data_IF_246195166264
#
_entry.id   IF_246195166264
#
_cell.length_a   1.000
_cell.length_b   1.000
_cell.length_c   1.000
_cell.angle_alpha   90.00
_cell.angle_beta   90.00
_cell.angle_gamma   90.00
#
_symmetry.space_group_name_H-M   'P 1'
#
loop_
_entity.id
_entity.type
_entity.pdbx_description
1 polymer ?
#
# COMPACT_ATOMS: atom_id res chain seq x y z
N UNK A 1 8.16 -9.80 -11.49
CA UNK A 1 8.03 -9.00 -10.75
C UNK A 1 6.41 -8.72 -10.75
N UNK A 2 6.06 -8.25 -9.08
CA UNK A 2 5.02 -8.22 -8.64
C UNK A 2 3.66 -8.81 -9.24
N UNK A 3 3.55 -7.43 -10.66
CA UNK A 3 2.63 -7.35 -11.56
C UNK A 3 2.28 -8.68 -12.24
N UNK A 4 3.13 -9.24 -12.48
CA UNK A 4 3.22 -10.56 -13.43
C UNK A 4 2.94 -11.49 -12.11
N UNK A 5 2.85 -11.65 -11.25
CA UNK A 5 2.71 -13.21 -10.23
C UNK A 5 1.04 -13.00 -10.22
N UNK A 6 0.20 -11.57 -10.32
CA UNK A 6 -1.42 -11.44 -10.47
C UNK A 6 -1.92 -12.04 -12.04
N UNK A 7 -0.75 -12.35 -12.75
CA UNK A 7 -1.36 -13.11 -14.03
C UNK A 7 -1.17 -14.07 -14.47
N UNK A 8 -0.55 -14.88 -13.29
CA UNK A 8 -0.09 -16.05 -13.19
C UNK A 8 -1.41 -16.85 -13.92
N UNK A 9 -1.57 -18.43 -14.45
CA UNK A 9 -2.60 -19.22 -15.09
C UNK A 9 -3.78 -19.69 -13.93
N UNK A 10 -2.93 -20.19 -12.58
CA UNK A 10 -3.69 -20.26 -11.78
C UNK A 10 -4.12 -19.33 -11.19
N UNK A 11 -4.56 -18.36 -11.20
CA UNK A 11 -5.19 -17.62 -10.08
C UNK A 11 -6.16 -17.13 -10.58
N UNK A 12 -7.35 -17.75 -9.70
CA UNK A 12 -8.92 -18.02 -10.57
C UNK A 12 -9.54 -16.58 -10.10
N UNK A 13 -9.30 -15.91 -9.39
CA UNK A 13 -9.77 -14.20 -9.05
C UNK A 13 -8.58 -13.20 -9.33
N UNK A 14 -8.33 -12.60 -10.55
CA UNK A 14 -7.17 -11.66 -11.13
C UNK A 14 -7.69 -10.61 -10.07
N UNK A 15 -8.68 -10.14 -10.86
CA UNK A 15 -9.14 -9.18 -10.60
C UNK A 15 -8.62 -8.36 -8.82
N UNK A 16 -8.70 -9.57 -7.79
CA UNK A 16 -8.41 -9.76 -6.51
C UNK A 16 -7.19 -9.26 -6.32
N UNK A 17 -6.36 -10.34 -6.90
CA UNK A 17 -5.21 -10.40 -6.95
C UNK A 17 -4.24 -9.24 -7.43
N UNK A 18 -4.68 -8.98 -8.62
CA UNK A 18 -4.47 -7.51 -8.90
C UNK A 18 -4.40 -6.57 -8.15
N UNK A 19 -5.84 -5.96 -7.91
CA UNK A 19 -6.02 -5.16 -6.80
C UNK A 19 -4.81 -5.25 -5.51
N UNK A 20 -5.01 -6.00 -4.66
CA UNK A 20 -3.69 -6.68 -3.89
C UNK A 20 -2.29 -6.24 -3.71
N UNK A 21 -2.23 -6.50 -5.56
CA UNK A 21 -0.40 -6.29 -5.95
C UNK A 21 -0.58 -4.89 -5.64
N UNK A 22 -1.66 -3.98 -6.80
CA UNK A 22 -1.84 -2.76 -6.32
C UNK A 22 -1.22 -1.64 -5.35
N UNK A 23 -2.50 -2.64 -4.28
CA UNK A 23 -2.28 -1.87 -3.40
C UNK A 23 -0.87 -2.00 -2.12
N UNK A 24 -0.46 -3.18 -2.62
CA UNK A 24 0.98 -3.34 -2.10
C UNK A 24 2.42 -2.58 -2.48
N UNK A 25 2.21 -2.35 -3.86
CA UNK A 25 2.79 -1.05 -4.23
C UNK A 25 2.54 0.18 -3.97
N UNK A 26 1.70 0.88 -3.81
CA UNK A 26 1.07 1.95 -3.15
C UNK A 26 1.51 2.09 -1.51
N UNK A 27 1.65 1.17 -1.04
CA UNK A 27 1.92 1.40 0.00
C UNK A 27 3.99 0.68 0.38
N UNK A 28 3.95 0.17 -0.61
CA UNK A 28 5.92 -0.28 -0.45
C UNK A 28 6.61 0.50 -0.32
N UNK A 29 6.67 1.78 0.14
CA UNK A 29 7.77 2.71 0.80
C UNK A 29 7.46 2.70 2.50
N UNK A 30 5.95 2.52 2.85
CA UNK A 30 5.23 2.31 4.17
C UNK A 30 6.26 0.91 4.46
N UNK A 31 5.35 0.12 3.94
CA UNK A 31 6.20 -1.36 4.38
C UNK A 31 7.46 -1.51 4.57
N UNK A 32 8.77 -0.98 3.82
CA UNK A 32 9.75 -0.93 3.85
C UNK A 32 10.69 0.02 5.17
N UNK A 33 10.08 0.86 5.35
CA UNK A 33 10.15 1.75 7.31
C UNK A 33 9.62 0.65 8.01
N UNK A 34 8.15 0.08 8.01
CA UNK A 34 8.17 -0.25 8.92
C UNK A 34 9.13 -1.46 9.26
N UNK A 35 9.44 -2.37 8.31
CA UNK A 35 10.52 -3.36 8.42
C UNK A 35 12.00 -3.06 8.87
N UNK A 36 12.16 -1.98 8.56
CA UNK A 36 13.72 -1.25 8.99
C UNK A 36 13.54 -0.53 10.31
N UNK A 37 12.21 -0.42 11.20
CA UNK A 37 11.99 0.01 11.99
C UNK A 37 12.10 -1.38 13.65
N UNK A 38 12.19 -2.54 12.81
CA UNK A 38 12.22 -3.36 13.67
C UNK A 38 13.50 -4.10 13.61
N UNK A 39 14.18 -4.65 14.07
CA UNK A 39 15.55 -5.20 14.09
C UNK A 39 15.61 -6.59 14.25
N UNK A 40 16.15 -6.79 13.15
CA UNK A 40 16.03 -8.39 12.92
C UNK A 40 14.99 -9.27 11.79
N UNK A 41 14.09 -8.10 11.42
CA UNK A 41 12.73 -8.46 10.48
C UNK A 41 12.79 -7.79 9.54
N UNK A 42 14.08 -7.93 8.59
CA UNK A 42 14.15 -8.11 7.19
C UNK A 42 15.04 -9.40 6.98
N UNK A 43 15.88 -9.71 8.11
CA UNK A 43 16.64 -10.89 7.95
C UNK A 43 15.66 -12.26 7.94
N UNK A 44 15.14 -12.05 9.13
CA UNK A 44 13.93 -13.01 9.67
C UNK A 44 12.63 -13.27 8.51
N UNK A 45 12.45 -12.04 7.81
CA UNK A 45 11.26 -12.49 6.93
C UNK A 45 12.36 -12.77 5.32
N UNK A 46 13.89 -12.52 5.11
CA UNK A 46 14.35 -12.75 3.80
C UNK A 46 13.98 -14.48 3.95
N UNK A 47 14.93 -14.72 5.36
CA UNK A 47 14.74 -16.55 5.25
C UNK A 47 13.72 -17.42 5.63
N UNK A 48 12.94 -16.53 6.00
CA UNK A 48 11.43 -17.26 5.81
C UNK A 48 10.41 -17.21 4.58
N UNK A 49 10.52 -15.95 3.46
CA UNK A 49 10.25 -15.96 2.44
C UNK A 49 11.43 -15.13 1.44
N UNK A 50 12.07 -15.72 0.64
CA UNK A 50 13.14 -14.96 -0.13
C UNK A 50 12.31 -14.35 -1.18
N UNK A 51 11.41 -14.54 -1.96
CA UNK A 51 10.72 -13.61 -2.47
C UNK A 51 10.44 -12.27 -2.54
N UNK A 52 10.80 -11.76 -2.58
CA UNK A 52 10.88 -10.54 -2.14
C UNK A 52 9.60 -9.81 -2.27
N UNK A 53 9.00 -9.83 -4.03
CA UNK A 53 7.36 -9.71 -3.88
C UNK A 53 6.23 -10.35 -3.21
N UNK A 54 6.30 -11.46 -2.75
CA UNK A 54 5.10 -12.47 -2.12
C UNK A 54 5.84 -11.65 -0.54
N UNK A 55 6.93 -11.46 0.08
CA UNK A 55 7.27 -11.13 1.67
C UNK A 55 6.31 -10.16 1.35
N UNK A 56 6.46 -8.88 0.48
CA UNK A 56 5.68 -7.24 0.56
C UNK A 56 4.23 -7.79 0.64
N UNK A 57 3.41 -8.35 -0.19
CA UNK A 57 2.40 -8.51 -0.09
C UNK A 57 1.88 -9.32 1.18
N UNK A 58 2.35 -10.08 1.51
CA UNK A 58 2.55 -11.08 3.25
C UNK A 58 2.26 -9.87 4.21
N UNK A 59 3.52 -9.32 3.92
CA UNK A 59 3.17 -8.11 5.27
C UNK A 59 2.12 -6.80 4.69
N UNK A 60 1.85 -6.75 3.32
CA UNK A 60 0.53 -5.89 3.19
C UNK A 60 -0.62 -6.52 3.93
N UNK A 61 -1.04 -7.63 3.64
CA UNK A 61 -2.13 -8.65 4.10
C UNK A 61 -2.63 -8.49 5.76
N UNK A 62 -0.85 -8.85 6.13
CA UNK A 62 -0.90 -9.21 7.69
C UNK A 62 -1.28 -7.52 8.48
N UNK A 63 -0.42 -6.88 8.23
CA UNK A 63 -0.92 -5.42 8.67
C UNK A 63 -2.09 -4.37 8.10
N UNK A 64 -1.88 -4.63 7.04
CA UNK A 64 -3.02 -3.29 6.51
C UNK A 64 -4.55 -4.27 5.72
N UNK A 65 -3.93 -5.08 5.11
CA UNK A 65 -4.97 -6.44 4.89
C UNK A 65 -6.59 -6.70 5.49
N UNK A 66 -7.21 -7.13 4.55
CA UNK A 66 -8.66 -7.79 5.42
C UNK A 66 -8.27 -9.17 5.79
N UNK A 67 -7.35 -9.78 4.57
CA UNK A 67 -7.13 -11.31 4.55
C UNK A 67 -6.65 -11.42 6.24
N UNK A 68 -6.89 -12.96 6.52
CA UNK A 68 -5.73 -13.30 7.39
C UNK A 68 -4.83 -14.68 6.62
N UNK A 69 -3.59 -14.06 7.15
CA UNK A 69 -2.65 -15.03 6.78
C UNK A 69 -2.80 -16.44 7.19
N UNK A 70 -3.45 -17.59 6.36
CA UNK A 70 -3.78 -18.97 6.65
C UNK A 70 -2.88 -19.48 6.34
N UNK A 71 -2.61 -20.85 7.22
CA UNK A 71 -1.65 -21.71 7.20
C UNK A 71 -0.35 -21.96 8.18
N UNK A 72 0.26 -23.05 8.40
CA UNK A 72 1.47 -23.32 9.72
C UNK A 72 2.85 -23.28 9.24
N UNK A 73 3.29 -22.81 7.87
CA UNK A 73 4.79 -23.23 7.11
C UNK A 73 4.98 -21.99 7.88
N UNK A 74 6.57 -22.16 7.83
CA UNK A 74 8.11 -21.43 8.20
C UNK A 74 7.58 -19.86 8.05
N UNK A 75 7.14 -19.31 7.00
CA UNK A 75 6.30 -17.65 6.11
C UNK A 75 5.68 -17.48 7.74
N UNK A 76 4.51 -18.18 7.77
CA UNK A 76 3.41 -17.71 8.58
C UNK A 76 3.87 -17.50 10.31
N UNK A 77 4.98 -18.72 10.57
CA UNK A 77 5.28 -18.45 11.44
C UNK A 77 6.07 -17.35 11.96
N UNK A 78 6.91 -16.75 10.90
CA UNK A 78 7.29 -15.57 11.12
C UNK A 78 6.91 -14.50 11.11
N UNK A 79 5.78 -14.34 10.15
CA UNK A 79 5.14 -12.93 10.60
C UNK A 79 3.93 -13.26 11.57
N UNK A 80 3.98 -13.82 11.69
CA UNK A 80 2.75 -14.08 13.31
C UNK A 80 3.91 -13.44 14.20
N UNK A 81 5.33 -14.10 14.75
CA UNK A 81 6.11 -13.88 15.65
C UNK A 81 6.26 -12.02 15.70
N UNK A 82 6.82 -11.49 14.63
CA UNK A 82 7.05 -10.31 14.23
C UNK A 82 5.56 -9.27 14.39
N UNK A 83 4.40 -9.55 13.93
CA UNK A 83 3.39 -8.89 13.89
C UNK A 83 3.26 -7.82 15.37
N UNK A 84 3.41 -8.30 16.29
CA UNK A 84 2.88 -7.02 17.15
C UNK A 84 3.95 -6.20 17.05
N UNK A 85 5.39 -6.24 17.34
CA UNK A 85 6.62 -5.34 17.07
C UNK A 85 6.43 -4.62 15.41
N UNK A 86 5.69 -5.05 14.57
CA UNK A 86 5.51 -4.13 13.19
C UNK A 86 4.52 -3.51 13.10
N UNK A 87 3.63 -4.00 14.27
CA UNK A 87 1.90 -3.03 14.35
C UNK A 87 2.21 -2.23 15.19
N UNK A 88 3.37 -2.37 16.58
CA UNK A 88 3.55 -0.92 16.74
C UNK A 88 4.50 -0.16 16.16
N UNK A 89 5.41 -0.33 15.25
CA UNK A 89 5.87 0.35 14.41
C UNK A 89 5.12 1.05 13.39
N UNK A 90 4.24 0.15 12.87
CA UNK A 90 3.69 1.00 12.08
C UNK A 90 2.34 2.02 12.48
N UNK A 91 1.99 2.01 14.01
CA UNK A 91 1.31 3.01 14.55
C UNK A 91 1.67 4.58 14.29
N UNK A 92 2.76 4.94 14.01
CA UNK A 92 3.21 6.11 14.41
C UNK A 92 3.88 6.64 12.73
N UNK A 93 3.95 5.51 12.21
CA UNK A 93 4.14 6.02 10.63
C UNK A 93 3.31 6.33 9.90
N UNK A 94 1.84 5.75 10.26
CA UNK A 94 0.43 5.86 9.74
C UNK A 94 0.21 7.18 9.98
N UNK A 95 -0.12 7.88 11.26
CA UNK A 95 -0.34 8.54 11.53
C UNK A 95 0.46 10.03 11.00
N UNK A 96 0.95 10.06 10.36
CA UNK A 96 2.52 11.06 9.58
C UNK A 96 2.00 10.84 7.96
N UNK A 97 1.56 9.31 7.21
CA UNK A 97 1.25 9.29 6.20
C UNK A 97 -0.40 9.85 5.84
N UNK A 98 -1.21 9.58 6.83
CA UNK A 98 -1.76 9.86 6.98
C UNK A 98 -2.70 11.62 7.26
N UNK A 99 -1.45 12.22 7.46
CA UNK A 99 -1.45 13.60 7.26
C UNK A 99 -0.76 14.08 6.37
N UNK A 100 0.16 13.16 5.51
CA UNK A 100 0.72 13.56 4.32
C UNK A 100 -0.70 13.03 2.92
N UNK A 101 -1.18 12.33 3.09
CA UNK A 101 -2.46 11.73 2.44
C UNK A 101 -3.43 13.00 2.35
N UNK A 102 -3.73 13.92 3.42
CA UNK A 102 -4.46 14.91 3.04
C UNK A 102 -3.46 16.04 2.28
N UNK A 103 -2.68 15.76 1.91
CA UNK A 103 -2.04 16.97 0.94
C UNK A 103 -2.77 16.84 0.05
N UNK A 104 -2.71 18.25 -0.48
CA UNK A 104 -3.51 19.02 -2.09
C UNK A 104 -2.87 18.40 -3.35
N UNK A 105 -1.91 17.85 -3.06
CA UNK A 105 -1.18 17.20 -4.30
C UNK A 105 -1.84 15.97 -4.75
N UNK A 106 -2.72 15.00 -3.82
CA UNK A 106 -2.88 13.49 -4.32
C UNK A 106 -4.66 13.68 -4.38
N UNK A 107 -5.05 14.69 -3.95
CA UNK A 107 -6.51 15.36 -4.27
C UNK A 107 -6.23 15.62 -5.79
N UNK A 108 -5.41 16.26 -6.36
CA UNK A 108 -5.30 17.34 -7.34
C UNK A 108 -5.07 16.03 -8.68
N UNK A 109 -4.38 15.14 -8.44
CA UNK A 109 -4.15 14.24 -9.21
C UNK A 109 -5.32 12.83 -9.91
N UNK A 110 -6.19 12.75 -9.00
CA UNK A 110 -6.96 12.19 -9.00
C UNK A 110 -8.45 13.51 -9.58
N UNK A 111 -9.06 14.29 -8.98
CA UNK A 111 -9.34 15.35 -9.91
C UNK A 111 -8.99 15.47 -11.45
N UNK A 112 -8.03 16.02 -11.74
CA UNK A 112 -7.26 16.08 -13.01
C UNK A 112 -7.79 14.83 -13.73
N UNK A 113 -7.69 13.53 -13.25
CA UNK A 113 -7.91 12.40 -13.91
C UNK A 113 -8.75 11.99 -14.60
N UNK A 114 -10.11 12.88 -13.36
CA UNK A 114 -11.32 12.17 -13.80
C UNK A 114 -11.78 13.30 -14.27
N UNK A 115 -11.46 14.27 -14.48
CA UNK A 115 -12.21 15.48 -15.07
C UNK A 115 -11.12 15.82 -16.93
N UNK A 116 -10.31 15.16 -16.73
CA UNK A 116 -9.50 15.22 -18.40
C UNK A 116 -9.99 14.00 -19.15
N UNK A 117 -10.74 13.22 -18.56
CA UNK A 117 -11.58 12.09 -19.01
C UNK A 117 -13.16 12.80 -19.47
N UNK A 118 -13.38 14.26 -19.12
CA UNK A 118 -14.34 14.93 -19.49
C UNK A 118 -14.94 15.85 -19.98
N UNK A 119 -13.13 16.86 -19.55
CA UNK A 119 -13.02 18.44 -20.31
C UNK A 119 -11.66 17.97 -20.81
N UNK A 120 -11.42 19.29 -20.91
CA UNK A 120 -9.62 19.70 -21.53
C UNK A 120 -8.56 20.30 -20.26
N UNK A 121 -7.82 20.07 -20.37
CA UNK A 121 -6.52 20.21 -19.42
C UNK A 121 -6.60 21.35 -18.73
N UNK A 122 -6.93 22.35 -19.65
CA UNK A 122 -6.84 24.01 -18.76
C UNK A 122 -8.37 23.78 -18.25
N UNK A 123 -9.35 23.43 -18.13
CA UNK A 123 -10.49 23.56 -17.39
C UNK A 123 -10.42 22.71 -16.26
N UNK A 124 -9.62 21.60 -16.42
CA UNK A 124 -9.35 20.62 -15.19
C UNK A 124 -8.68 21.25 -14.18
N UNK A 125 -7.76 21.72 -14.86
CA UNK A 125 -6.85 22.88 -14.03
C UNK A 125 -7.56 23.53 -12.73
N UNK A 126 -8.61 24.69 -13.84
CA UNK A 126 -8.89 25.64 -12.98
C UNK A 126 -10.21 24.97 -12.13
N UNK A 127 -11.18 23.72 -12.50
CA UNK A 127 -12.22 23.47 -11.52
C UNK A 127 -10.84 23.04 -10.30
N UNK A 128 -9.68 22.40 -10.45
CA UNK A 128 -8.91 21.68 -9.37
C UNK A 128 -8.61 23.04 -8.42
N UNK A 129 -7.84 24.20 -9.28
CA UNK A 129 -7.87 24.90 -8.16
C UNK A 129 -8.96 25.98 -7.84
N UNK A 130 -10.40 25.78 -8.19
CA UNK A 130 -11.42 26.76 -7.60
C UNK A 130 -11.80 25.79 -6.35
N UNK A 131 -11.69 24.37 -6.34
CA UNK A 131 -12.04 23.68 -5.03
C UNK A 131 -11.33 23.62 -4.17
N UNK A 132 -9.99 23.85 -4.10
CA UNK A 132 -8.98 23.84 -3.17
C UNK A 132 -9.07 25.32 -2.48
N UNK A 133 -9.49 26.10 -3.30
CA UNK A 133 -9.82 27.53 -2.23
C UNK A 133 -10.91 27.30 -1.71
N UNK A 134 -12.06 26.75 -2.43
CA UNK A 134 -13.45 26.47 -1.50
C UNK A 134 -12.87 25.87 0.17
N UNK A 135 -12.42 24.79 -0.10
CA UNK A 135 -12.12 23.83 0.76
C UNK A 135 -11.13 25.06 2.06
N UNK A 136 -10.18 25.80 1.35
CA UNK A 136 -8.94 26.24 2.43
C UNK A 136 -9.87 27.38 3.19
N UNK A 137 -11.07 28.13 3.21
CA UNK A 137 -11.79 29.21 3.59
C UNK A 137 -12.50 28.16 4.88
N UNK A 138 -12.99 27.71 5.11
CA UNK A 138 -13.41 26.17 6.23
C UNK A 138 -12.42 25.96 7.08
#
# INVERSE_FOLDING_TARGET
GLRAAALAPNVKNKRRVMALVTRTLENRELLDQVVAAVSGADSLLRDAVPDTAMRLIMLYEMLLGKGKLSGGGKAVRAFKELRPALADALAPLRSESDATNASPLKLASRYVRVNLLKMGMADAEESLRAHVRANAKK
#
